data_IF_929910706841
#
_entry.id   IF_929910706841
#
_cell.length_a   1.000
_cell.length_b   1.000
_cell.length_c   1.000
_cell.angle_alpha   90.00
_cell.angle_beta   90.00
_cell.angle_gamma   90.00
#
_symmetry.space_group_name_H-M   'P 1'
#
loop_
_entity.id
_entity.type
_entity.pdbx_description
1 polymer ?
#
# COMPACT_ATOMS: atom_id res chain seq x y z
N UNK A 1 -4.02 -38.88 -38.46
CA UNK A 1 -4.54 -37.91 -37.45
C UNK A 1 -4.32 -37.55 -36.55
N UNK A 2 -3.61 -36.43 -36.05
CA UNK A 2 -2.77 -35.96 -35.10
C UNK A 2 -3.51 -35.25 -33.80
N UNK A 3 -4.49 -36.30 -32.64
CA UNK A 3 -5.15 -35.57 -31.68
C UNK A 3 -4.86 -34.25 -30.94
N UNK A 4 -4.16 -32.98 -31.53
CA UNK A 4 -3.42 -31.68 -31.04
C UNK A 4 -4.15 -30.30 -30.92
N UNK A 5 -4.68 -30.05 -29.93
CA UNK A 5 -5.11 -29.05 -29.74
C UNK A 5 -6.39 -28.26 -29.18
N UNK A 6 -6.94 -28.88 -28.24
CA UNK A 6 -7.83 -28.19 -27.78
C UNK A 6 -7.65 -27.56 -26.58
N UNK A 7 -6.96 -26.32 -26.71
CA UNK A 7 -6.40 -25.61 -25.98
C UNK A 7 -7.44 -25.11 -24.68
N UNK A 8 -8.08 -25.39 -24.08
CA UNK A 8 -9.01 -25.13 -22.83
C UNK A 8 -8.50 -23.40 -22.73
N UNK A 9 -9.43 -22.78 -22.81
CA UNK A 9 -9.82 -21.30 -22.94
C UNK A 9 -8.96 -20.57 -21.41
N UNK A 10 -8.08 -20.11 -21.70
CA UNK A 10 -7.27 -19.28 -20.68
C UNK A 10 -8.46 -18.54 -19.68
N UNK A 11 -8.84 -18.39 -18.77
CA UNK A 11 -10.01 -17.13 -17.92
C UNK A 11 -9.15 -16.40 -17.84
N UNK A 12 -8.73 -15.17 -17.97
CA UNK A 12 -7.80 -14.26 -17.70
C UNK A 12 -8.28 -13.26 -16.26
N UNK A 13 -7.94 -14.19 -15.23
CA UNK A 13 -8.14 -13.66 -13.81
C UNK A 13 -7.61 -12.43 -13.65
N UNK A 14 -8.06 -11.24 -13.80
CA UNK A 14 -7.88 -9.74 -13.53
C UNK A 14 -7.50 -10.32 -12.31
N UNK A 15 -6.39 -9.97 -12.18
CA UNK A 15 -6.17 -10.09 -10.44
C UNK A 15 -6.10 -8.29 -9.93
N UNK A 16 -7.10 -8.32 -8.57
CA UNK A 16 -7.31 -6.81 -8.98
C UNK A 16 -6.26 -6.37 -7.27
N UNK A 17 -5.21 -5.85 -7.96
CA UNK A 17 -4.63 -4.91 -7.55
C UNK A 17 -4.62 -4.03 -5.74
N UNK A 18 -5.12 -4.13 -5.04
CA UNK A 18 -5.18 -3.80 -4.19
C UNK A 18 -4.48 -2.89 -3.39
N UNK A 19 -4.58 -1.61 -2.88
CA UNK A 19 -3.13 -0.68 -2.61
C UNK A 19 -3.65 -0.90 -0.52
N UNK A 20 -2.03 -1.13 -0.36
CA UNK A 20 -1.68 -1.75 0.67
C UNK A 20 -0.99 -0.54 1.72
N UNK A 21 -1.38 0.11 2.74
CA UNK A 21 -1.01 0.97 3.44
C UNK A 21 0.83 0.69 4.24
N UNK A 22 1.62 1.48 4.24
CA UNK A 22 2.97 1.67 4.47
C UNK A 22 3.00 1.14 6.29
N UNK A 23 1.94 1.72 6.73
CA UNK A 23 1.63 1.85 7.87
C UNK A 23 1.19 1.02 8.73
N UNK A 24 -0.12 0.57 8.53
CA UNK A 24 -0.86 0.11 9.20
C UNK A 24 -1.23 -1.27 8.28
N UNK A 25 -0.59 -1.72 6.90
CA UNK A 25 -0.35 -2.68 6.15
C UNK A 25 -1.74 -3.06 6.15
N UNK A 26 -3.04 -2.33 6.38
CA UNK A 26 -4.47 -2.53 5.46
C UNK A 26 -4.81 -1.59 4.36
N UNK A 27 -5.69 -2.69 3.38
CA UNK A 27 -6.49 -1.32 2.57
C UNK A 27 -7.47 -1.09 2.86
N UNK A 28 -7.85 0.27 2.51
CA UNK A 28 -9.34 0.97 3.00
C UNK A 28 -10.29 0.51 2.29
N UNK A 29 -11.70 0.51 2.87
CA UNK A 29 -12.61 -0.04 2.34
C UNK A 29 -12.76 0.71 0.81
N UNK A 30 -12.50 2.31 0.80
CA UNK A 30 -12.20 3.05 -0.50
C UNK A 30 -11.12 2.61 -1.27
N UNK A 31 -10.99 1.87 -1.38
CA UNK A 31 -8.97 1.46 -2.22
C UNK A 31 -8.34 2.29 -2.40
N UNK A 32 -8.11 3.02 -3.42
CA UNK A 32 -6.96 3.90 -3.87
C UNK A 32 -7.75 5.19 -3.68
N UNK A 33 -9.06 5.26 -3.49
CA UNK A 33 -9.40 6.67 -2.94
C UNK A 33 -9.76 7.06 -1.54
N UNK A 34 -9.27 5.88 -0.42
CA UNK A 34 -9.22 5.76 0.67
C UNK A 34 -7.66 6.82 1.55
N UNK A 35 -6.76 7.38 0.63
CA UNK A 35 -5.50 7.33 0.84
C UNK A 35 -4.49 8.37 -0.40
N UNK A 36 -3.08 8.21 -0.21
CA UNK A 36 -2.14 9.41 -0.92
C UNK A 36 -1.18 8.32 -1.62
N UNK A 37 -0.52 8.51 -2.28
CA UNK A 37 1.01 7.78 -2.85
C UNK A 37 1.94 8.54 -2.82
N UNK A 38 2.64 8.35 -1.49
CA UNK A 38 4.18 9.17 -1.16
C UNK A 38 5.29 8.43 -1.86
N UNK A 39 6.25 8.62 -2.43
CA UNK A 39 7.55 7.72 -2.90
C UNK A 39 7.18 6.90 -3.74
N UNK A 40 6.16 6.32 -4.16
CA UNK A 40 5.84 5.06 -4.88
C UNK A 40 4.82 4.41 -3.81
N UNK A 41 5.01 4.45 -2.31
CA UNK A 41 4.17 4.03 -1.44
C UNK A 41 2.65 4.13 -1.19
N UNK A 42 1.92 3.74 -0.42
CA UNK A 42 0.27 4.12 0.11
C UNK A 42 0.34 3.94 1.16
N UNK A 43 -0.34 5.23 1.47
CA UNK A 43 -0.72 6.07 3.02
C UNK A 43 -2.02 5.97 3.16
N UNK A 44 -2.90 4.92 3.83
CA UNK A 44 -4.39 5.30 3.89
C UNK A 44 -4.44 6.92 4.90
N UNK A 45 -6.07 7.34 4.51
CA UNK A 45 -6.46 8.52 5.24
C UNK A 45 -6.37 8.59 6.99
N UNK A 46 -6.75 7.39 7.95
CA UNK A 46 -6.62 7.33 9.14
C UNK A 46 -5.03 7.56 9.43
N UNK A 47 -4.03 6.70 8.30
CA UNK A 47 -3.02 6.63 8.97
C UNK A 47 -1.91 8.19 8.83
N UNK A 48 -2.67 8.75 7.87
CA UNK A 48 -1.97 10.52 7.43
C UNK A 48 -2.70 11.33 8.67
N UNK A 49 -4.00 10.93 9.10
CA UNK A 49 -4.23 11.62 10.36
C UNK A 49 -3.63 11.59 11.68
N UNK A 50 -3.14 10.19 11.64
CA UNK A 50 -2.61 10.27 13.28
C UNK A 50 -1.20 10.48 12.74
N UNK A 51 -0.81 10.43 11.64
CA UNK A 51 1.15 11.32 11.86
C UNK A 51 0.67 12.66 11.98
N UNK A 52 -0.07 13.17 11.13
CA UNK A 52 -0.32 15.19 11.61
C UNK A 52 -0.67 15.13 12.49
N UNK A 53 -1.55 14.53 13.40
CA UNK A 53 -1.91 14.64 14.81
C UNK A 53 -0.94 14.11 15.97
N UNK A 54 0.37 13.64 15.22
CA UNK A 54 1.42 12.84 16.39
C UNK A 54 2.04 14.04 17.13
N UNK A 55 1.93 14.00 18.39
CA UNK A 55 2.79 14.91 19.19
C UNK A 55 4.25 14.55 19.68
N UNK A 56 5.35 15.73 19.81
CA UNK A 56 6.49 15.08 20.34
C UNK A 56 6.82 14.97 21.80
N UNK A 57 7.04 13.14 22.04
CA UNK A 57 6.69 13.26 24.12
C UNK A 57 5.87 12.00 23.50
N UNK A 58 4.83 11.32 22.71
CA UNK A 58 3.82 10.63 22.53
C UNK A 58 4.88 9.18 22.33
N UNK A 59 4.19 8.20 22.68
CA UNK A 59 5.37 6.97 22.61
C UNK A 59 4.80 6.69 20.90
N UNK A 60 3.58 7.03 20.46
CA UNK A 60 3.05 6.49 18.88
C UNK A 60 3.87 7.75 18.16
N UNK A 61 4.34 8.79 18.35
CA UNK A 61 5.28 9.42 17.51
C UNK A 61 6.57 8.99 17.15
N UNK A 62 7.17 8.28 17.96
CA UNK A 62 8.07 7.30 17.53
C UNK A 62 7.90 6.45 16.70
N UNK A 63 7.05 5.24 17.06
CA UNK A 63 6.39 4.42 15.94
C UNK A 63 6.37 4.94 14.75
N UNK A 64 5.65 5.86 14.49
CA UNK A 64 5.14 6.53 13.41
C UNK A 64 6.38 7.18 13.01
N UNK A 65 7.34 7.68 13.11
CA UNK A 65 8.72 8.38 12.91
C UNK A 65 9.24 7.44 12.34
N UNK A 66 9.68 6.11 12.47
CA UNK A 66 10.23 4.89 12.14
C UNK A 66 9.73 3.96 11.06
N UNK A 67 8.18 4.12 10.78
CA UNK A 67 7.27 3.41 9.34
C UNK A 67 7.53 4.44 8.56
N UNK A 68 7.20 5.57 8.93
CA UNK A 68 7.54 6.76 7.73
C UNK A 68 9.05 7.08 7.19
N UNK A 69 9.92 6.42 7.81
CA UNK A 69 11.41 6.28 7.31
C UNK A 69 11.42 5.70 6.54
N UNK A 70 10.93 4.63 6.08
CA UNK A 70 10.65 3.93 5.38
C UNK A 70 10.62 4.09 3.64
N UNK A 71 9.22 5.11 3.42
CA UNK A 71 8.77 5.92 2.80
C UNK A 71 9.78 6.45 1.84
N UNK A 72 11.13 7.02 2.23
CA UNK A 72 11.93 7.67 1.76
C UNK A 72 13.35 6.42 1.84
N UNK A 73 13.58 5.84 2.60
CA UNK A 73 14.77 4.58 2.01
C UNK A 73 15.18 4.07 1.10
N UNK A 74 14.36 4.73 0.01
CA UNK A 74 14.90 4.16 -1.47
C UNK A 74 15.16 5.28 -2.20
N UNK A 75 15.11 6.54 -1.72
CA UNK A 75 15.74 7.76 -2.84
C UNK A 75 17.04 7.40 -3.11
N UNK A 76 17.56 6.92 -4.38
CA UNK A 76 19.05 7.52 -4.66
C UNK A 76 18.96 9.35 -4.57
N UNK A 77 20.19 9.13 -4.09
CA UNK A 77 20.71 10.94 -4.27
C UNK A 77 20.65 10.92 -6.06
#
# INVERSE_FOLDING_TARGET
>A
MNPEKLRPSHEKKQGILLPVCVICERTPPQGIAGGMLVSGRFLCAPCEEEIVRAQVGDSRYSHLKEKIKRIWARVRP
#
